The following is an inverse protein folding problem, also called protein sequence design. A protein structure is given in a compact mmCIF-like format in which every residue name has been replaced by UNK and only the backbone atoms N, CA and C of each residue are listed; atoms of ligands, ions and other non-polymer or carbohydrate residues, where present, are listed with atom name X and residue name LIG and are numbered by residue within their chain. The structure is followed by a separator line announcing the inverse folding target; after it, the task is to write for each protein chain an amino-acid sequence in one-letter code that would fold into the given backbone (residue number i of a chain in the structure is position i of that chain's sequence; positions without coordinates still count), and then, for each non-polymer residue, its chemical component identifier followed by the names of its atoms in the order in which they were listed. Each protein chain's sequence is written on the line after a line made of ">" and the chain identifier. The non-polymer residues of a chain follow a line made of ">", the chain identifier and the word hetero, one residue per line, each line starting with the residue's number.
data_IF_620470625537
#
_entry.id   IF_620470625537
#
_cell.length_a   1.000
_cell.length_b   1.000
_cell.length_c   1.000
_cell.angle_alpha   90.00
_cell.angle_beta   90.00
_cell.angle_gamma   90.00
#
_symmetry.space_group_name_H-M   'P 1'
#
loop_
_entity.id
_entity.type
_entity.pdbx_description
1 polymer ?
#
# COMPACT_ATOMS: atom_id res chain seq x y z
N UNK A 1 -8.17 80.58 -18.74
CA UNK A 1 -9.77 80.39 -18.91
C UNK A 1 -9.76 78.89 -19.87
N UNK A 2 -11.03 78.09 -19.80
CA UNK A 2 -11.68 77.13 -21.02
C UNK A 2 -10.47 76.25 -21.59
N UNK A 3 -10.59 74.93 -22.04
CA UNK A 3 -11.45 73.57 -21.53
C UNK A 3 -10.57 73.15 -22.34
N UNK A 4 -10.81 71.68 -21.62
CA UNK A 4 -11.29 70.23 -21.53
C UNK A 4 -11.63 69.49 -23.08
N UNK A 5 -10.67 68.51 -23.24
CA UNK A 5 -10.84 67.07 -23.97
C UNK A 5 -9.63 66.31 -23.70
N UNK A 6 -9.83 65.16 -23.18
CA UNK A 6 -10.20 63.81 -23.18
C UNK A 6 -10.08 62.77 -24.59
N UNK A 7 -8.90 62.21 -24.41
CA UNK A 7 -8.77 60.67 -25.11
C UNK A 7 -7.62 60.00 -24.07
N UNK A 8 -8.75 59.33 -23.94
CA UNK A 8 -8.13 57.51 -23.13
C UNK A 8 -7.29 56.66 -23.87
N UNK A 9 -5.97 56.04 -23.82
CA UNK A 9 -5.76 55.17 -24.11
C UNK A 9 -4.69 54.51 -22.99
N UNK A 10 -5.17 53.77 -21.96
CA UNK A 10 -4.74 53.20 -20.19
C UNK A 10 -4.05 51.54 -20.75
N UNK A 11 -2.95 51.82 -21.35
CA UNK A 11 -1.99 50.57 -21.06
C UNK A 11 -1.08 50.50 -20.22
N UNK A 12 -1.35 50.03 -19.22
CA UNK A 12 -0.75 49.92 -18.00
C UNK A 12 -0.35 48.34 -18.25
N UNK A 13 1.06 48.32 -18.22
CA UNK A 13 1.78 46.74 -18.09
C UNK A 13 1.84 46.64 -16.58
N UNK A 14 0.78 45.91 -16.24
CA UNK A 14 0.90 45.23 -14.99
C UNK A 14 1.81 44.15 -14.94
N UNK A 15 2.98 44.08 -14.61
CA UNK A 15 3.66 42.75 -14.39
C UNK A 15 3.08 42.39 -12.86
N UNK A 16 2.11 41.50 -12.87
CA UNK A 16 1.53 40.84 -11.63
C UNK A 16 2.36 39.55 -11.97
N UNK A 17 3.72 39.16 -10.96
CA UNK A 17 4.50 38.81 -10.15
C UNK A 17 3.77 37.73 -9.19
N UNK A 18 3.80 36.72 -9.41
CA UNK A 18 3.85 35.79 -8.43
C UNK A 18 2.18 34.97 -8.46
N UNK A 19 1.97 34.31 -8.81
CA UNK A 19 0.82 33.31 -8.69
C UNK A 19 1.36 32.19 -7.77
N UNK A 20 1.46 32.69 -6.24
CA UNK A 20 2.28 31.47 -5.56
C UNK A 20 0.59 30.53 -5.40
N UNK A 21 1.14 29.35 -6.39
CA UNK A 21 -0.37 28.24 -6.79
C UNK A 21 0.78 27.56 -5.34
N UNK A 22 -0.21 27.52 -4.00
CA UNK A 22 -0.75 26.42 -2.78
C UNK A 22 -1.12 25.43 -3.91
N UNK A 23 0.02 24.33 -4.52
CA UNK A 23 -0.75 23.33 -4.95
C UNK A 23 -1.40 22.43 -3.51
N UNK A 24 -2.62 22.66 -3.89
CA UNK A 24 -3.42 21.66 -2.60
C UNK A 24 -3.53 20.56 -3.21
N UNK A 25 -2.66 19.44 -2.86
CA UNK A 25 -2.68 18.45 -3.51
C UNK A 25 -4.01 17.59 -3.00
N UNK A 26 -5.43 17.71 -3.64
CA UNK A 26 -6.91 17.62 -3.13
C UNK A 26 -6.29 16.02 -3.63
N UNK A 27 -6.97 14.98 -2.67
CA UNK A 27 -6.42 13.41 -2.56
C UNK A 27 -7.51 13.05 -3.55
N UNK A 28 -7.60 13.58 -4.96
CA UNK A 28 -8.75 12.93 -6.15
C UNK A 28 -7.95 12.08 -6.96
N UNK A 29 -7.07 11.02 -7.03
CA UNK A 29 -6.45 9.99 -7.75
C UNK A 29 -6.26 8.71 -6.82
N UNK A 30 -7.27 8.26 -6.01
CA UNK A 30 -7.92 6.90 -6.32
C UNK A 30 -9.05 6.14 -6.18
N UNK A 31 -9.36 6.75 -7.06
CA UNK A 31 -10.49 5.70 -8.12
C UNK A 31 -10.43 4.97 -9.52
N UNK A 32 -9.37 4.56 -9.23
CA UNK A 32 -9.12 3.27 -9.94
C UNK A 32 -10.37 2.24 -9.59
N UNK A 33 -11.45 1.64 -10.47
CA UNK A 33 -11.90 1.19 -10.52
C UNK A 33 -12.01 0.05 -9.45
N UNK A 34 -12.18 -0.87 -8.59
CA UNK A 34 -11.68 -2.15 -8.30
C UNK A 34 -12.51 -2.80 -9.41
N UNK A 35 -11.81 -3.41 -10.32
CA UNK A 35 -12.50 -4.02 -11.18
C UNK A 35 -12.47 -5.63 -10.87
N UNK A 36 -13.80 -6.01 -10.22
CA UNK A 36 -13.57 -7.56 -9.85
C UNK A 36 -13.32 -8.34 -11.13
N UNK A 37 -11.36 -8.95 -10.85
CA UNK A 37 -11.43 -10.12 -11.96
C UNK A 37 -12.09 -11.30 -10.92
N UNK A 38 -12.19 -12.52 -11.94
CA UNK A 38 -12.18 -13.93 -11.13
C UNK A 38 -11.55 -14.65 -9.99
N UNK A 39 -11.47 -15.10 -9.57
CA UNK A 39 -10.76 -15.71 -8.02
C UNK A 39 -10.03 -14.84 -7.45
N UNK A 40 -10.39 -13.68 -7.40
CA UNK A 40 -9.25 -12.36 -6.28
C UNK A 40 -10.33 -11.97 -5.08
N UNK A 41 -9.53 -11.57 -4.19
CA UNK A 41 -10.31 -10.97 -3.16
C UNK A 41 -9.05 -9.81 -3.11
N UNK A 42 -10.28 -8.43 -2.87
CA UNK A 42 -8.96 -7.06 -2.68
C UNK A 42 -9.35 -6.44 -1.03
N UNK A 43 -8.68 -6.47 -0.24
CA UNK A 43 -8.30 -5.91 1.85
C UNK A 43 -7.47 -4.75 1.20
N UNK A 44 -8.72 -4.10 1.65
CA UNK A 44 -7.91 -2.25 2.10
C UNK A 44 -8.36 -2.32 3.70
N UNK A 45 -7.29 -2.11 4.48
CA UNK A 45 -7.24 -2.17 5.88
C UNK A 45 -6.47 -1.00 6.83
N UNK A 46 -6.94 -0.81 7.47
CA UNK A 46 -5.80 0.34 8.89
C UNK A 46 -5.38 -0.89 9.70
N UNK A 47 -3.88 -0.99 10.32
CA UNK A 47 -3.39 -1.68 10.61
C UNK A 47 -1.77 -1.24 11.36
N UNK A 48 -2.32 -1.75 12.61
CA UNK A 48 -0.98 -1.22 13.98
C UNK A 48 0.23 -1.74 13.24
N UNK A 49 1.52 -1.43 13.02
CA UNK A 49 2.67 -2.29 13.51
C UNK A 49 3.31 -2.33 14.35
N UNK A 50 3.12 -4.26 14.72
CA UNK A 50 3.94 -4.20 16.31
C UNK A 50 5.39 -4.65 15.82
N UNK A 51 5.99 -4.77 15.26
CA UNK A 51 7.38 -5.15 15.55
C UNK A 51 7.82 -6.37 14.35
N UNK A 52 8.84 -6.55 13.98
CA UNK A 52 9.08 -7.44 13.42
C UNK A 52 10.06 -8.30 14.26
N UNK A 53 9.35 -9.41 13.73
CA UNK A 53 10.63 -10.79 14.99
C UNK A 53 10.80 -12.29 13.65
N UNK A 54 11.88 -12.72 14.56
CA UNK A 54 12.02 -14.02 13.27
C UNK A 54 11.29 -14.91 13.71
N UNK A 55 10.69 -15.61 12.12
CA UNK A 55 9.75 -16.79 12.47
C UNK A 55 10.24 -17.92 11.72
N UNK A 56 10.57 -18.84 12.15
CA UNK A 56 11.02 -20.30 11.98
C UNK A 56 9.82 -21.27 11.61
N UNK A 57 9.99 -21.45 10.27
CA UNK A 57 8.76 -22.33 9.86
C UNK A 57 9.18 -23.67 10.31
N UNK A 58 8.21 -24.50 10.60
CA UNK A 58 8.05 -25.71 11.18
C UNK A 58 8.48 -27.41 10.86
N UNK A 59 9.45 -26.95 9.77
CA UNK A 59 10.16 -28.21 9.51
C UNK A 59 9.07 -29.39 9.22
N UNK A 60 8.01 -29.06 8.39
CA UNK A 60 7.37 -30.56 8.09
C UNK A 60 7.84 -30.99 6.48
N UNK A 61 8.37 -30.44 5.79
CA UNK A 61 9.17 -31.01 4.65
C UNK A 61 10.68 -30.70 4.38
N UNK A 62 10.68 -31.38 3.45
CA UNK A 62 12.28 -31.74 3.26
C UNK A 62 13.04 -29.80 3.14
N UNK A 63 13.14 -29.25 2.25
CA UNK A 63 13.16 -28.18 2.17
C UNK A 63 13.29 -26.92 3.44
N UNK A 64 12.34 -27.60 4.74
CA UNK A 64 12.46 -26.60 5.44
C UNK A 64 13.57 -26.67 6.37
N UNK A 65 13.89 -25.37 7.29
CA UNK A 65 13.85 -24.56 7.41
C UNK A 65 14.00 -23.30 6.88
N UNK A 66 15.20 -24.01 5.41
CA UNK A 66 16.06 -22.14 5.61
C UNK A 66 16.20 -22.58 3.75
N UNK A 67 15.53 -23.31 3.74
CA UNK A 67 15.72 -23.46 1.67
C UNK A 67 14.09 -23.40 1.25
N UNK A 68 12.76 -23.51 2.32
CA UNK A 68 11.08 -23.61 2.04
C UNK A 68 10.90 -22.04 1.46
N UNK A 69 11.62 -21.12 1.84
CA UNK A 69 11.11 -19.28 1.86
C UNK A 69 10.12 -18.94 2.76
N UNK A 70 9.90 -19.60 3.70
CA UNK A 70 9.17 -19.51 4.82
C UNK A 70 9.31 -19.40 5.93
N UNK A 71 10.32 -19.41 6.37
CA UNK A 71 11.27 -19.02 7.78
C UNK A 71 11.79 -17.48 7.29
N UNK A 72 11.96 -16.46 8.30
CA UNK A 72 13.11 -15.40 8.42
C UNK A 72 12.43 -14.29 9.42
N UNK A 73 13.15 -12.97 9.10
CA UNK A 73 12.09 -11.66 9.79
C UNK A 73 10.71 -11.75 9.24
N UNK A 74 9.62 -11.72 9.95
CA UNK A 74 8.83 -11.31 10.10
C UNK A 74 7.92 -9.74 10.38
N UNK A 75 7.33 -9.38 9.56
CA UNK A 75 6.60 -7.95 10.12
C UNK A 75 5.05 -8.28 10.31
N UNK A 76 4.75 -7.95 11.81
CA UNK A 76 3.41 -8.09 12.29
C UNK A 76 3.06 -7.24 12.46
N UNK A 77 1.70 -7.11 11.84
CA UNK A 77 0.16 -6.07 11.73
C UNK A 77 -0.99 -6.49 12.38
N UNK A 78 -1.35 -5.99 13.66
CA UNK A 78 -2.71 -6.13 14.19
C UNK A 78 -3.88 -5.06 13.31
N UNK A 79 -4.55 -6.06 12.36
CA UNK A 79 -5.86 -5.08 12.38
C UNK A 79 -6.56 -4.14 13.32
N UNK A 80 -6.92 -3.33 12.28
CA UNK A 80 -7.37 -1.56 13.02
C UNK A 80 -9.14 -1.78 12.59
N UNK A 81 -8.95 -1.28 11.75
CA UNK A 81 -10.45 -1.40 10.92
C UNK A 81 -10.30 -1.85 9.01
N UNK A 82 -11.94 -1.97 8.51
CA UNK A 82 -11.44 -2.64 7.79
C UNK A 82 -12.17 -1.33 6.52
N UNK A 83 -11.26 -0.47 5.36
CA UNK A 83 -11.71 0.32 4.57
C UNK A 83 -12.60 -0.07 3.47
N UNK A 84 -12.45 -0.96 2.64
CA UNK A 84 -12.62 -2.14 1.53
C UNK A 84 -12.46 -3.14 1.66
N UNK A 85 -13.63 -4.43 1.11
CA UNK A 85 -13.31 -6.03 0.99
C UNK A 85 -14.27 -5.92 0.03
N UNK A 86 -13.49 -6.88 -0.96
CA UNK A 86 -14.04 -6.67 -2.45
C UNK A 86 -13.63 -8.59 -2.33
N UNK A 87 -14.92 -9.43 -2.26
CA UNK A 87 -14.84 -10.68 -2.62
C UNK A 87 -15.24 -11.23 -4.41
N UNK A 88 -14.29 -11.79 -5.26
CA UNK A 88 -14.91 -12.57 -6.00
C UNK A 88 -14.36 -13.82 -6.27
N UNK A 89 -14.97 -14.82 -5.92
CA UNK A 89 -14.90 -16.00 -6.09
C UNK A 89 -14.99 -16.81 -4.51
N UNK A 90 -14.42 -18.05 -4.54
CA UNK A 90 -14.48 -18.59 -3.10
C UNK A 90 -13.59 -18.94 -2.53
N UNK A 91 -12.78 -17.93 -2.58
CA UNK A 91 -11.28 -17.57 -2.06
C UNK A 91 -11.25 -16.21 -1.23
N UNK A 92 -10.03 -16.20 -0.01
CA UNK A 92 -10.35 -15.01 0.31
C UNK A 92 -11.42 -14.12 0.79
N UNK A 93 -11.98 -15.06 1.69
CA UNK A 93 -13.42 -14.69 1.97
C UNK A 93 -13.67 -14.01 3.41
N UNK A 94 -12.68 -13.72 4.13
CA UNK A 94 -12.55 -13.57 5.08
C UNK A 94 -11.83 -12.34 5.73
N UNK A 95 -12.46 -11.22 6.43
CA UNK A 95 -11.62 -10.20 7.02
C UNK A 95 -10.03 -10.76 7.77
N UNK A 96 -8.83 -10.43 7.79
CA UNK A 96 -8.09 -10.59 8.50
C UNK A 96 -7.93 -9.72 9.77
N UNK A 97 -7.97 -10.47 11.22
CA UNK A 97 -7.37 -10.03 12.66
C UNK A 97 -5.90 -9.40 12.46
N UNK A 98 -5.11 -10.45 12.13
CA UNK A 98 -3.62 -10.02 11.73
C UNK A 98 -3.16 -10.21 10.44
N UNK A 99 -2.11 -9.58 10.41
CA UNK A 99 -1.41 -9.58 9.05
C UNK A 99 -0.28 -9.57 8.72
N UNK A 100 0.66 -10.61 8.63
CA UNK A 100 2.38 -11.08 8.36
C UNK A 100 2.53 -10.95 7.03
N UNK A 101 3.59 -10.57 6.83
CA UNK A 101 4.44 -10.73 6.02
C UNK A 101 6.29 -11.00 5.94
N UNK A 102 6.89 -11.71 5.24
CA UNK A 102 7.98 -11.96 5.53
C UNK A 102 9.08 -10.68 4.72
N UNK A 103 9.67 -10.27 5.17
CA UNK A 103 10.91 -9.24 4.91
C UNK A 103 12.32 -9.76 5.02
N UNK A 104 12.92 -10.95 5.64
CA UNK A 104 13.93 -11.49 5.18
C UNK A 104 14.06 -12.97 4.74
N UNK A 105 14.58 -13.46 4.50
CA UNK A 105 15.32 -15.14 4.34
C UNK A 105 15.32 -15.39 5.72
N UNK A 106 15.62 -17.01 5.17
CA UNK A 106 16.31 -17.47 6.96
C UNK A 106 17.71 -17.33 7.36
N UNK A 107 18.66 -16.82 6.50
CA UNK A 107 19.81 -15.99 6.77
C UNK A 107 19.33 -14.70 7.27
N UNK A 108 18.76 -13.80 7.13
CA UNK A 108 18.42 -12.48 7.17
C UNK A 108 18.91 -11.44 6.43
N UNK A 109 19.03 -12.22 5.29
CA UNK A 109 19.31 -11.27 3.94
C UNK A 109 17.80 -10.35 3.59
N UNK A 110 17.25 -9.14 3.14
CA UNK A 110 16.19 -8.83 3.49
C UNK A 110 16.16 -9.15 1.42
N UNK A 111 14.80 -9.57 1.38
CA UNK A 111 13.98 -9.47 0.51
C UNK A 111 13.94 -8.68 -0.68
N UNK A 112 14.10 -9.21 -2.19
CA UNK A 112 13.94 -8.03 -2.88
C UNK A 112 12.66 -7.61 -3.39
N UNK A 113 12.09 -6.61 -2.53
CA UNK A 113 10.80 -6.37 -2.92
C UNK A 113 10.29 -4.56 -2.25
N UNK A 114 10.00 -4.32 -3.24
CA UNK A 114 9.71 -2.75 -2.70
C UNK A 114 9.24 -2.39 -1.39
N UNK A 115 8.31 -3.12 -0.83
CA UNK A 115 7.86 -2.82 0.32
C UNK A 115 9.09 -3.06 1.67
N UNK A 116 9.94 -3.68 1.42
CA UNK A 116 11.01 -4.40 2.59
C UNK A 116 11.62 -2.76 3.18
N UNK A 117 11.98 -1.65 2.47
CA UNK A 117 12.95 -0.96 2.84
C UNK A 117 11.70 0.53 3.59
N UNK A 118 10.51 0.57 3.21
CA UNK A 118 9.54 0.94 4.25
C UNK A 118 8.96 0.35 5.10
N UNK A 119 8.66 -0.66 5.25
CA UNK A 119 8.41 -1.89 6.77
C UNK A 119 9.61 -1.27 7.53
N UNK A 120 11.08 -1.71 6.72
CA UNK A 120 11.89 -1.50 8.40
C UNK A 120 11.97 -0.09 8.81
N UNK A 121 11.58 0.78 8.56
CA UNK A 121 11.61 1.93 8.41
C UNK A 121 10.06 2.63 9.55
N UNK A 122 9.74 1.62 9.97
CA UNK A 122 8.06 1.70 10.87
C UNK A 122 8.72 1.30 12.09
N UNK A 123 8.30 2.24 13.20
CA UNK A 123 8.07 2.29 14.61
C UNK A 123 7.00 1.34 14.67
N UNK A 124 7.42 0.21 16.34
CA UNK A 124 6.19 0.02 16.67
C UNK A 124 4.84 0.87 17.14
N UNK A 125 3.67 0.68 16.76
CA UNK A 125 2.74 1.62 16.88
C UNK A 125 2.13 2.48 15.51
N UNK A 126 3.11 2.43 14.92
CA UNK A 126 2.99 2.66 13.70
C UNK A 126 1.46 2.51 12.88
N UNK A 127 1.14 3.33 12.27
CA UNK A 127 -0.48 2.87 11.80
C UNK A 127 -0.46 3.24 10.10
N UNK A 128 -0.32 2.30 9.92
CA UNK A 128 -0.64 1.92 8.40
C UNK A 128 -1.78 1.63 7.51
N UNK A 129 -2.02 1.86 6.49
CA UNK A 129 -2.96 1.62 5.07
C UNK A 129 -2.40 0.38 4.40
N UNK A 130 -2.71 -0.74 4.62
CA UNK A 130 -2.43 -2.07 3.56
C UNK A 130 -3.65 -2.38 2.92
N UNK A 131 -3.37 -1.99 1.34
CA UNK A 131 -3.96 -2.50 0.00
C UNK A 131 -3.18 -3.71 -0.04
N UNK A 132 -4.43 -4.87 -0.34
CA UNK A 132 -3.74 -6.47 -0.70
C UNK A 132 -4.41 -6.91 -1.56
N UNK A 133 -4.15 -7.59 -2.73
CA UNK A 133 -4.49 -8.59 -3.32
C UNK A 133 -4.26 -9.90 -3.02
N UNK A 134 -5.33 -10.88 -2.90
CA UNK A 134 -4.78 -11.97 -3.37
C UNK A 134 -5.84 -12.62 -4.57
N UNK A 135 -4.90 -13.46 -5.51
CA UNK A 135 -5.39 -14.08 -6.44
C UNK A 135 -4.97 -15.78 -6.52
N UNK A 136 -6.35 -16.28 -6.52
CA UNK A 136 -6.06 -17.95 -6.57
C UNK A 136 -5.82 -18.37 -8.51
N UNK A 137 -4.52 -19.00 -8.45
CA UNK A 137 -3.84 -19.32 -9.57
C UNK A 137 -4.75 -20.78 -9.56
N UNK A 138 -5.71 -20.51 -10.74
CA UNK A 138 -6.37 -22.08 -11.28
C UNK A 138 -6.24 -22.77 -12.37
N UNK A 139 -5.04 -21.61 -13.04
CA UNK A 139 -4.28 -22.72 -14.09
C UNK A 139 -2.89 -23.36 -14.08
N UNK A 140 -2.59 -23.87 -12.31
CA UNK A 140 -1.56 -24.59 -12.23
C UNK A 140 -2.01 -25.90 -11.32
N UNK A 141 -1.51 -26.99 -11.98
CA UNK A 141 -1.56 -28.37 -11.10
C UNK A 141 -1.89 -28.47 -9.58
N UNK A 142 -1.71 -27.34 -9.09
CA UNK A 142 -1.84 -27.44 -7.65
C UNK A 142 -2.55 -25.82 -7.30
N UNK A 143 -3.59 -25.73 -6.88
CA UNK A 143 -3.95 -24.26 -6.60
C UNK A 143 -3.22 -23.62 -5.85
N UNK A 144 -2.91 -22.45 -6.20
CA UNK A 144 -1.92 -21.23 -5.05
C UNK A 144 -3.02 -19.84 -5.08
N UNK A 145 -2.42 -19.85 -3.81
CA UNK A 145 -2.73 -18.12 -3.36
C UNK A 145 -1.96 -16.94 -3.52
N UNK A 146 -1.70 -16.39 -4.33
CA UNK A 146 -1.01 -15.47 -5.01
C UNK A 146 -0.95 -13.92 -4.10
N UNK A 147 -0.65 -13.60 -2.85
CA UNK A 147 -0.28 -12.63 -2.43
C UNK A 147 0.18 -11.11 -3.20
N UNK A 148 -0.20 -10.33 -3.29
CA UNK A 148 -0.02 -8.85 -4.24
C UNK A 148 -0.19 -7.70 -3.49
N UNK A 149 0.92 -7.71 -2.49
CA UNK A 149 0.89 -6.27 -1.93
C UNK A 149 1.21 -5.02 -2.79
N UNK A 150 0.00 -3.74 -2.80
CA UNK A 150 -0.29 -3.29 -3.87
C UNK A 150 0.20 -2.19 -3.12
N UNK A 151 -0.12 -1.60 -1.55
CA UNK A 151 0.59 -0.61 -0.74
C UNK A 151 1.11 -0.62 0.43
N UNK A 152 1.31 -0.31 1.12
CA UNK A 152 1.97 -0.14 2.51
C UNK A 152 2.03 1.31 2.28
N UNK A 153 1.39 2.03 2.93
CA UNK A 153 1.77 4.15 3.90
C UNK A 153 1.44 3.82 5.12
N UNK A 154 2.16 4.60 5.85
CA UNK A 154 2.16 5.36 7.01
C UNK A 154 1.38 6.22 7.40
N UNK A 155 0.25 6.26 7.62
CA UNK A 155 -0.95 7.09 8.29
C UNK A 155 -0.84 7.92 9.60
N UNK A 156 -0.40 7.34 10.35
CA UNK A 156 -0.03 7.71 11.69
C UNK A 156 1.50 7.16 12.43
#
# INVERSE_FOLDING_TARGET
>A
MKKLAFVLFIVIGVFAISCNSNQKYEADEIKEEIVAKEFTSIHVFTAKFEGVEFHECMGLTALCPDQCGHSGNMANFKVIDYKDFVVNGEAGTEKLEDYHVLISDYYKNDLDKDYVPFIKSLNPSDEVEIHLEYVYDTSLDEIQTIENIISIIKIR
#
